data_IF_883863367726
#
_entry.id   IF_883863367726
#
_cell.length_a   1.000
_cell.length_b   1.000
_cell.length_c   1.000
_cell.angle_alpha   90.00
_cell.angle_beta   90.00
_cell.angle_gamma   90.00
#
_symmetry.space_group_name_H-M   'P 1'
#
loop_
_entity.id
_entity.type
_entity.pdbx_description
1 polymer ?
#
# COMPACT_ATOMS: atom_id res chain seq x y z
N UNK A 1 35.26 6.16 8.56
CA UNK A 1 34.95 5.09 8.72
C UNK A 1 34.32 5.28 10.31
N UNK A 2 32.59 5.14 10.27
CA UNK A 2 31.90 5.39 11.30
C UNK A 2 31.88 4.07 11.94
N UNK A 3 32.59 3.68 13.53
CA UNK A 3 32.56 2.48 14.24
C UNK A 3 31.63 1.72 13.78
N UNK A 4 31.61 0.55 13.82
CA UNK A 4 30.34 -0.75 13.75
C UNK A 4 29.55 -0.61 13.99
N UNK A 5 29.36 -0.33 15.68
CA UNK A 5 28.67 -0.37 17.15
C UNK A 5 27.64 1.14 17.11
N UNK A 6 28.02 2.52 15.89
CA UNK A 6 27.53 3.20 16.35
C UNK A 6 26.32 3.47 15.15
N UNK A 7 26.50 2.72 14.14
CA UNK A 7 25.83 2.67 13.30
C UNK A 7 24.62 1.47 13.86
N UNK A 8 24.47 0.42 14.53
CA UNK A 8 23.39 -0.38 14.80
C UNK A 8 22.65 0.17 16.45
N UNK A 9 23.49 1.51 16.96
CA UNK A 9 22.68 2.11 17.83
C UNK A 9 21.84 3.16 17.12
N UNK A 10 22.08 3.70 15.89
CA UNK A 10 21.16 4.56 15.39
C UNK A 10 20.28 4.56 14.38
N UNK A 11 20.28 2.93 14.07
CA UNK A 11 19.42 2.01 13.55
C UNK A 11 17.84 1.72 14.54
N UNK A 12 18.33 1.60 15.24
CA UNK A 12 17.41 1.59 17.04
C UNK A 12 17.03 2.47 17.33
N UNK A 13 17.70 3.64 16.78
CA UNK A 13 17.11 4.95 17.79
C UNK A 13 16.09 5.76 16.95
N UNK A 14 15.80 5.03 15.45
CA UNK A 14 15.27 5.69 14.33
C UNK A 14 15.52 6.85 13.92
N UNK A 15 16.82 7.73 14.22
CA UNK A 15 17.25 8.84 13.59
C UNK A 15 18.32 8.69 12.22
N UNK A 16 17.33 8.20 11.33
CA UNK A 16 18.43 8.24 10.65
C UNK A 16 17.49 9.02 9.00
N UNK A 17 18.27 10.48 9.70
CA UNK A 17 18.05 11.48 8.61
C UNK A 17 18.19 11.20 6.90
N UNK A 18 17.42 10.44 5.94
CA UNK A 18 17.84 9.62 4.97
C UNK A 18 17.42 11.51 3.79
N UNK A 19 19.02 12.52 3.68
CA UNK A 19 18.74 12.95 2.83
C UNK A 19 18.76 12.43 1.68
N UNK A 20 17.22 12.76 0.90
CA UNK A 20 17.17 12.41 -0.87
C UNK A 20 17.84 12.98 -1.83
N UNK A 21 18.90 12.61 -2.10
CA UNK A 21 19.80 12.77 -2.87
C UNK A 21 18.97 11.95 -4.15
N UNK A 22 18.89 12.28 -5.40
CA UNK A 22 18.27 11.35 -6.32
C UNK A 22 19.36 10.26 -6.87
N UNK A 23 20.35 10.35 -6.85
CA UNK A 23 21.47 8.98 -6.58
C UNK A 23 21.50 8.38 -5.62
N UNK A 24 20.59 7.85 -4.43
CA UNK A 24 21.31 7.22 -3.19
C UNK A 24 20.41 5.71 -3.11
N UNK A 25 21.45 4.97 -3.41
CA UNK A 25 21.35 3.48 -3.63
C UNK A 25 20.98 3.31 -2.25
N UNK A 26 19.48 2.98 -2.02
CA UNK A 26 18.66 2.49 -0.77
C UNK A 26 19.01 1.30 -0.91
N UNK A 27 20.03 0.61 0.47
CA UNK A 27 20.21 -0.81 0.85
C UNK A 27 19.12 -1.13 1.74
N UNK A 28 18.05 -1.32 1.45
CA UNK A 28 17.21 -2.35 2.31
C UNK A 28 17.53 -3.29 3.11
N UNK A 29 18.62 -3.84 3.64
CA UNK A 29 18.75 -4.87 4.48
C UNK A 29 17.91 -5.30 6.16
N UNK A 30 16.62 -6.55 5.20
CA UNK A 30 15.71 -6.75 6.46
C UNK A 30 16.04 -8.02 5.76
N UNK A 31 16.37 -9.19 6.64
CA UNK A 31 16.49 -10.77 6.64
C UNK A 31 14.90 -11.20 6.69
N UNK A 32 14.65 -11.11 5.63
CA UNK A 32 12.76 -12.36 5.80
C UNK A 32 13.27 -13.18 6.15
N UNK A 33 12.65 -14.16 7.30
CA UNK A 33 12.88 -15.27 7.18
C UNK A 33 11.75 -15.97 6.72
N UNK A 34 11.79 -16.79 5.79
CA UNK A 34 10.47 -17.24 4.71
C UNK A 34 10.39 -18.96 5.52
N UNK A 35 10.44 -19.00 6.57
CA UNK A 35 10.02 -20.60 6.60
C UNK A 35 9.12 -21.25 6.17
N UNK A 36 9.48 -22.23 4.85
CA UNK A 36 8.99 -23.08 4.24
C UNK A 36 7.17 -22.46 3.80
N UNK A 37 7.46 -21.15 2.95
CA UNK A 37 6.39 -19.94 2.95
C UNK A 37 5.42 -20.55 1.18
N UNK A 38 3.97 -20.76 1.84
CA UNK A 38 3.10 -20.38 0.53
C UNK A 38 3.37 -19.16 -0.04
N UNK A 39 3.14 -19.07 -1.64
CA UNK A 39 4.03 -17.75 -2.80
C UNK A 39 3.15 -16.78 -2.28
N UNK A 40 1.89 -16.71 -1.46
CA UNK A 40 0.72 -15.61 -1.00
C UNK A 40 1.92 -15.13 -0.35
N UNK A 41 2.61 -15.62 0.45
CA UNK A 41 3.41 -15.17 2.06
C UNK A 41 4.51 -14.29 1.23
N UNK A 42 5.09 -14.98 0.46
CA UNK A 42 6.01 -14.74 -0.71
C UNK A 42 6.39 -13.26 -1.29
N UNK A 43 4.70 -13.15 -1.74
CA UNK A 43 4.37 -12.03 -2.48
C UNK A 43 4.08 -11.38 -0.98
N UNK A 44 3.33 -10.82 -0.29
CA UNK A 44 3.09 -10.34 0.83
C UNK A 44 4.24 -9.25 1.33
N UNK A 45 5.22 -10.55 1.40
CA UNK A 45 6.60 -9.65 2.43
C UNK A 45 7.60 -9.32 1.44
N UNK A 46 7.74 -9.53 0.34
CA UNK A 46 8.33 -8.90 -0.66
C UNK A 46 7.61 -7.57 -1.03
N UNK A 47 6.27 -7.50 -1.40
CA UNK A 47 5.79 -6.15 -1.30
C UNK A 47 5.69 -5.04 -0.28
N UNK A 48 5.19 -5.47 0.83
CA UNK A 48 5.19 -4.69 2.37
C UNK A 48 6.84 -4.17 2.49
N UNK A 49 8.16 -5.19 2.01
CA UNK A 49 9.35 -4.67 1.72
C UNK A 49 9.73 -3.84 0.99
N UNK A 50 9.00 -3.87 -0.68
CA UNK A 50 9.37 -2.91 -1.08
C UNK A 50 8.60 -1.73 -0.89
N UNK A 51 7.62 -1.48 -0.32
CA UNK A 51 6.99 -0.33 0.03
C UNK A 51 7.50 0.89 1.23
N UNK A 52 7.75 -0.51 1.90
CA UNK A 52 8.37 0.06 3.32
C UNK A 52 10.05 1.06 2.74
N UNK A 53 10.77 0.27 1.54
CA UNK A 53 11.99 1.18 0.74
C UNK A 53 11.34 2.33 0.05
N UNK A 54 10.27 2.34 -0.24
CA UNK A 54 10.15 3.21 -1.12
C UNK A 54 9.38 4.59 0.09
N UNK A 55 8.62 4.25 1.01
CA UNK A 55 8.01 5.56 1.49
C UNK A 55 8.74 5.26 3.18
N UNK A 56 9.57 4.47 3.36
CA UNK A 56 10.43 4.93 4.97
C UNK A 56 9.30 4.27 5.58
N UNK A 57 9.61 4.11 6.87
CA UNK A 57 8.91 3.88 8.42
C UNK A 57 9.34 2.37 8.56
N UNK A 58 8.23 1.85 8.90
CA UNK A 58 8.23 0.49 10.61
C UNK A 58 7.65 -0.22 9.81
N UNK A 59 7.59 -1.50 9.84
CA UNK A 59 6.65 -3.15 9.20
C UNK A 59 5.88 -2.92 10.33
N UNK A 60 4.73 -3.95 10.38
CA UNK A 60 3.94 -3.94 11.53
C UNK A 60 4.43 -5.10 12.15
N UNK A 61 4.35 -5.67 13.44
CA UNK A 61 4.99 -6.78 14.45
C UNK A 61 3.46 -7.46 14.13
N UNK A 62 4.28 -9.13 13.80
CA UNK A 62 3.26 -10.03 13.82
C UNK A 62 3.31 -11.00 14.65
N UNK A 63 4.16 -11.01 15.71
CA UNK A 63 4.49 -11.93 16.58
C UNK A 63 3.16 -11.20 17.88
N UNK A 64 2.06 -10.59 17.30
CA UNK A 64 1.43 -10.20 18.41
C UNK A 64 -0.14 -10.42 18.04
N UNK A 65 -0.18 -10.91 17.02
CA UNK A 65 -1.86 -11.00 16.23
C UNK A 65 -2.47 -12.02 17.06
N UNK A 66 -2.60 -11.66 18.90
CA UNK A 66 -4.03 -11.65 19.33
C UNK A 66 -5.10 -10.76 19.36
N UNK A 67 -4.95 -9.40 19.02
CA UNK A 67 -5.66 -8.63 19.17
C UNK A 67 -6.22 -7.96 18.24
N UNK A 68 -7.59 -7.97 17.88
CA UNK A 68 -8.26 -7.89 16.42
C UNK A 68 -8.04 -6.75 15.60
N UNK A 69 -7.21 -6.03 15.36
CA UNK A 69 -7.08 -4.91 14.99
C UNK A 69 -6.36 -4.75 13.40
N UNK A 70 -7.18 -4.52 12.91
CA UNK A 70 -6.50 -4.60 11.40
C UNK A 70 -4.83 -2.92 11.44
N UNK A 71 -3.58 -3.94 11.78
CA UNK A 71 -2.57 -2.35 11.78
C UNK A 71 -2.04 -2.45 10.22
N UNK A 72 -1.87 -1.52 9.96
CA UNK A 72 -1.26 -0.94 8.74
C UNK A 72 0.20 -1.73 7.96
N UNK A 73 0.26 -2.45 7.51
CA UNK A 73 1.52 -3.17 6.87
C UNK A 73 2.80 -2.07 6.97
N UNK A 74 2.60 -0.57 7.00
CA UNK A 74 4.05 0.40 7.07
C UNK A 74 3.23 1.56 7.95
N UNK A 75 3.70 1.63 9.02
CA UNK A 75 3.38 3.17 9.78
C UNK A 75 4.98 4.04 9.69
N UNK A 76 4.59 5.37 10.00
CA UNK A 76 5.26 6.23 9.90
C UNK A 76 5.04 7.69 10.68
N UNK A 77 4.87 7.43 12.07
CA UNK A 77 5.10 8.88 12.86
C UNK A 77 5.23 10.37 12.20
N UNK A 78 6.40 9.79 12.15
CA UNK A 78 7.08 10.99 11.89
C UNK A 78 6.97 11.93 10.55
N UNK A 79 5.83 10.94 9.84
CA UNK A 79 5.50 11.60 8.40
C UNK A 79 3.71 11.99 8.64
N UNK A 80 3.38 11.20 9.72
CA UNK A 80 2.10 11.15 10.04
C UNK A 80 1.00 10.82 8.63
N UNK A 81 1.78 8.87 8.61
CA UNK A 81 1.35 8.25 7.41
C UNK A 81 0.72 6.73 8.07
N UNK A 82 -0.09 6.07 7.49
CA UNK A 82 -0.32 4.74 7.35
C UNK A 82 -0.29 4.43 6.05
N UNK A 83 0.52 3.09 6.11
CA UNK A 83 -0.02 2.48 4.22
C UNK A 83 -0.12 0.86 4.49
N UNK A 84 -1.26 0.85 4.06
CA UNK A 84 -1.51 -0.44 2.93
C UNK A 84 -1.20 -1.20 1.76
N UNK A 85 -0.59 -2.32 2.06
CA UNK A 85 0.36 -2.65 0.80
C UNK A 85 -0.58 -3.85 0.74
N UNK A 86 -0.81 -4.04 -1.00
CA UNK A 86 -1.61 -4.85 -1.65
C UNK A 86 -0.54 -5.36 -3.13
N UNK A 87 -0.92 -6.23 -3.33
CA UNK A 87 -0.45 -7.36 -4.51
C UNK A 87 -0.88 -7.71 -5.40
N UNK A 88 -1.14 -7.77 -6.72
CA UNK A 88 -2.06 -8.74 -7.77
C UNK A 88 -1.01 -8.74 -8.90
N UNK A 89 -0.97 -10.43 -9.58
CA UNK A 89 -0.37 -10.78 -10.63
C UNK A 89 -1.36 -10.46 -12.07
N UNK A 90 -1.20 -10.65 -13.23
CA UNK A 90 -2.46 -10.46 -14.23
C UNK A 90 -3.53 -10.72 -13.97
N UNK A 91 -4.30 -10.71 -14.30
CA UNK A 91 -5.99 -10.85 -14.45
C UNK A 91 -6.65 -11.01 -12.73
N UNK A 92 -5.64 -11.25 -11.90
CA UNK A 92 -6.21 -11.07 -10.42
C UNK A 92 -7.07 -9.67 -10.21
N UNK A 93 -7.81 -9.72 -8.87
CA UNK A 93 -8.63 -9.22 -8.61
C UNK A 93 -7.59 -8.03 -7.18
N UNK A 94 -8.18 -7.47 -6.68
CA UNK A 94 -7.53 -7.26 -5.61
C UNK A 94 -8.69 -6.59 -4.50
N UNK A 95 -9.13 -7.37 -3.29
CA UNK A 95 -10.10 -6.93 -2.82
C UNK A 95 -9.92 -6.16 -1.32
N UNK A 96 -10.46 -5.68 -1.31
CA UNK A 96 -10.29 -4.60 -0.18
C UNK A 96 -12.09 -4.86 1.47
N UNK A 97 -11.75 -5.80 2.10
CA UNK A 97 -12.97 -5.55 2.66
C UNK A 97 -13.66 -4.66 3.46
N UNK A 98 -15.31 -4.69 3.87
CA UNK A 98 -15.53 -3.79 4.28
C UNK A 98 -15.14 -3.17 5.65
N UNK A 99 -14.98 -4.07 6.74
CA UNK A 99 -13.84 -4.21 7.91
C UNK A 99 -12.86 -3.38 7.98
N UNK A 100 -12.05 -3.73 7.04
CA UNK A 100 -10.57 -3.39 6.92
C UNK A 100 -11.15 -1.89 6.23
N UNK A 101 -11.97 -1.60 5.67
CA UNK A 101 -12.16 0.31 4.97
C UNK A 101 -12.58 1.02 6.19
N UNK A 102 -13.48 0.05 6.73
CA UNK A 102 -14.53 0.96 8.06
C UNK A 102 -13.01 1.43 9.54
N UNK A 103 -12.18 0.09 9.57
CA UNK A 103 -11.12 0.66 10.51
C UNK A 103 -10.19 1.54 10.09
N UNK A 104 -10.10 1.52 8.54
CA UNK A 104 -8.93 2.48 8.38
C UNK A 104 -10.01 3.85 8.39
N UNK A 105 -11.12 4.23 8.35
CA UNK A 105 -11.89 5.01 8.03
C UNK A 105 -11.85 5.59 9.81
N UNK A 106 -12.09 4.80 10.82
CA UNK A 106 -11.93 5.12 12.19
C UNK A 106 -10.63 6.10 12.51
N UNK A 107 -9.40 4.73 11.95
CA UNK A 107 -7.96 5.32 11.78
C UNK A 107 -7.78 6.97 11.59
N UNK A 108 -8.35 6.96 9.97
CA UNK A 108 -8.33 8.58 9.87
C UNK A 108 -8.78 9.52 10.63
N UNK A 109 -9.69 9.36 11.42
CA UNK A 109 -10.13 10.44 12.44
C UNK A 109 -9.91 10.13 13.83
N UNK A 110 -8.67 9.34 14.26
CA UNK A 110 -8.46 9.04 15.48
C UNK A 110 -7.45 10.26 15.58
N UNK A 111 -7.66 9.96 17.10
CA UNK A 111 -6.54 11.12 17.87
C UNK A 111 -4.97 10.59 18.06
N UNK A 112 -5.29 8.78 18.51
CA UNK A 112 -4.19 7.93 18.78
C UNK A 112 -3.68 6.55 17.97
N UNK A 113 -2.68 6.31 17.31
CA UNK A 113 -1.12 6.95 18.04
C UNK A 113 -0.70 7.89 17.14
N UNK A 114 -1.69 7.83 15.97
CA UNK A 114 -1.18 9.05 15.42
C UNK A 114 -2.56 10.25 14.92
N UNK A 115 -2.53 11.26 15.14
CA UNK A 115 -3.69 12.55 14.89
C UNK A 115 -3.73 12.58 13.97
N UNK A 116 -4.97 12.25 13.31
CA UNK A 116 -5.18 12.82 11.59
C UNK A 116 -4.21 12.28 10.69
N UNK A 117 -3.72 10.65 10.73
CA UNK A 117 -3.18 10.87 9.41
C UNK A 117 -3.57 10.45 8.46
N UNK A 118 -2.32 10.50 7.30
CA UNK A 118 -2.66 10.04 6.34
C UNK A 118 -2.87 8.93 5.54
N UNK A 119 -3.62 8.29 5.39
CA UNK A 119 -3.41 6.83 5.08
C UNK A 119 -3.72 6.46 3.49
N UNK A 120 -3.01 5.90 3.57
CA UNK A 120 -2.60 5.33 1.63
C UNK A 120 -2.84 3.85 1.65
N UNK A 121 -3.37 3.67 0.34
CA UNK A 121 -3.15 1.88 -0.15
C UNK A 121 -2.26 2.26 -1.49
N UNK A 122 -1.53 1.52 -1.41
CA UNK A 122 -0.05 0.96 -2.35
C UNK A 122 -0.89 -0.40 -2.61
N UNK A 123 -0.82 -0.18 -4.18
CA UNK A 123 -1.14 -1.45 -4.97
C UNK A 123 -0.08 -1.44 -6.05
N UNK A 124 0.71 -3.27 -6.09
CA UNK A 124 1.57 -3.65 -7.06
C UNK A 124 1.28 -3.93 -7.70
N UNK A 125 1.46 -4.35 -9.06
CA UNK A 125 1.13 -5.32 -10.18
C UNK A 125 2.74 -5.75 -10.80
N UNK A 126 2.08 -7.29 -10.72
CA UNK A 126 3.10 -8.16 -11.14
C UNK A 126 3.26 -8.80 -12.63
N UNK A 127 3.98 -9.01 -13.01
CA UNK A 127 3.50 -9.55 -14.55
C UNK A 127 3.02 -10.58 -15.06
N UNK A 128 2.88 -11.75 -14.34
CA UNK A 128 2.93 -13.35 -15.23
C UNK A 128 1.43 -13.67 -14.30
N UNK A 129 0.87 -14.12 -15.72
CA UNK A 129 -0.04 -15.53 -15.37
C UNK A 129 1.02 -16.88 -14.84
N UNK A 130 0.23 -17.57 -14.38
CA UNK A 130 0.28 -18.58 -13.30
C UNK A 130 1.78 -18.48 -11.99
N UNK A 131 1.83 -17.56 -11.47
CA UNK A 131 2.81 -17.49 -10.63
C UNK A 131 3.33 -18.53 -9.59
N UNK A 132 2.49 -19.36 -9.65
CA UNK A 132 2.87 -20.41 -8.81
C UNK A 132 3.28 -21.73 -8.89
N UNK A 133 2.96 -21.61 -10.10
CA UNK A 133 3.44 -22.60 -11.32
C UNK A 133 5.09 -22.45 -11.87
N UNK A 134 5.40 -20.89 -12.10
CA UNK A 134 6.61 -20.53 -11.96
C UNK A 134 7.57 -20.61 -10.95
N UNK A 135 7.28 -20.56 -9.47
CA UNK A 135 7.65 -20.58 -8.43
C UNK A 135 8.00 -21.93 -7.42
N UNK A 136 7.00 -22.71 -8.07
CA UNK A 136 7.22 -24.06 -7.54
C UNK A 136 8.30 -24.90 -7.56
N UNK A 137 9.05 -25.33 -6.50
CA UNK A 137 10.22 -26.04 -6.31
C UNK A 137 11.13 -24.76 -6.61
N UNK A 138 10.83 -23.58 -6.42
CA UNK A 138 12.04 -22.75 -6.39
C UNK A 138 12.39 -21.83 -4.92
N UNK A 139 13.79 -21.74 -4.97
CA UNK A 139 14.26 -21.35 -3.44
C UNK A 139 13.59 -19.68 -3.47
N UNK A 140 13.52 -19.69 -1.93
CA UNK A 140 13.15 -18.06 -1.69
C UNK A 140 13.80 -16.86 -2.19
N UNK A 141 15.42 -16.91 -2.71
CA UNK A 141 15.81 -16.16 -3.37
C UNK A 141 15.55 -15.59 -4.62
N UNK A 142 15.43 -17.27 -5.26
CA UNK A 142 14.89 -17.18 -6.75
C UNK A 142 13.41 -16.52 -7.21
N UNK A 143 12.45 -16.54 -6.05
CA UNK A 143 11.61 -15.85 -5.76
C UNK A 143 11.59 -14.38 -5.55
N UNK A 144 12.52 -14.42 -4.93
CA UNK A 144 12.70 -12.75 -4.62
C UNK A 144 13.30 -12.19 -5.70
N UNK A 145 13.85 -12.71 -6.26
CA UNK A 145 14.73 -12.31 -7.50
C UNK A 145 13.45 -12.28 -8.71
N UNK A 146 12.72 -12.79 -8.70
CA UNK A 146 11.87 -13.46 -9.36
C UNK A 146 10.85 -11.91 -9.22
N UNK A 147 10.45 -11.73 -8.46
CA UNK A 147 8.88 -10.47 -7.97
C UNK A 147 10.42 -9.06 -8.56
N UNK A 148 11.27 -9.15 -7.90
CA UNK A 148 12.31 -7.73 -8.27
C UNK A 148 12.13 -7.78 -9.78
N UNK A 149 12.29 -8.73 -10.62
CA UNK A 149 12.55 -8.56 -11.99
C UNK A 149 11.03 -8.24 -12.88
N UNK A 150 10.01 -8.71 -11.88
CA UNK A 150 8.70 -8.89 -12.91
C UNK A 150 7.39 -7.88 -12.24
N UNK A 151 8.39 -6.90 -11.33
CA UNK A 151 7.22 -5.77 -10.77
C UNK A 151 7.11 -4.97 -12.43
N UNK A 152 5.70 -4.59 -12.11
CA UNK A 152 5.62 -3.47 -13.52
C UNK A 152 5.17 -2.08 -13.40
N UNK A 153 4.26 -1.86 -11.95
CA UNK A 153 3.60 -0.98 -12.09
C UNK A 153 3.15 -0.71 -10.30
N UNK A 154 3.11 0.17 -10.01
CA UNK A 154 2.62 0.91 -8.30
C UNK A 154 1.61 1.96 -8.60
N UNK A 155 0.53 1.78 -7.52
CA UNK A 155 -0.59 2.77 -7.56
C UNK A 155 -0.73 3.11 -6.64
N UNK A 156 -0.32 4.23 -5.99
CA UNK A 156 -0.67 4.74 -4.39
C UNK A 156 -2.01 5.46 -4.90
N UNK A 157 -2.93 5.14 -3.78
CA UNK A 157 -4.56 5.92 -3.48
C UNK A 157 -4.95 6.37 -2.33
N UNK A 158 -5.06 7.74 -1.79
CA UNK A 158 -5.30 7.97 -0.63
C UNK A 158 -6.56 7.34 -0.42
N UNK A 159 -6.82 7.40 1.14
CA UNK A 159 -8.10 6.25 2.28
C UNK A 159 -9.45 7.40 1.32
N UNK A 160 -9.41 8.24 0.69
CA UNK A 160 -10.39 9.28 0.52
C UNK A 160 -11.25 8.52 -0.51
N UNK A 161 -10.32 8.46 -1.66
CA UNK A 161 -10.30 7.87 -3.01
C UNK A 161 -11.07 6.24 -2.31
N UNK A 162 -10.30 5.37 -2.20
CA UNK A 162 -11.17 4.10 -1.67
C UNK A 162 -12.18 3.97 -0.93
N UNK A 163 -12.61 5.07 0.04
CA UNK A 163 -12.86 5.22 0.63
C UNK A 163 -14.99 5.67 0.15
N UNK A 164 -14.41 6.76 -0.58
CA UNK A 164 -15.38 6.56 -1.75
C UNK A 164 -15.80 5.89 -2.94
N UNK A 165 -14.81 5.02 -3.14
CA UNK A 165 -15.24 3.83 -4.58
C UNK A 165 -15.84 2.79 -3.51
N UNK A 166 -15.57 2.85 -2.20
CA UNK A 166 -16.30 1.75 -1.54
C UNK A 166 -17.67 1.48 -1.01
N UNK A 167 -18.20 3.24 -0.91
CA UNK A 167 -19.48 3.36 -0.36
C UNK A 167 -20.11 3.75 -1.24
N UNK A 168 -19.53 4.52 -2.47
CA UNK A 168 -20.84 4.35 -3.26
C UNK A 168 -21.42 3.39 -4.34
N UNK A 169 -20.42 2.19 -4.52
CA UNK A 169 -20.53 0.88 -4.36
C UNK A 169 -21.12 0.95 -6.36
N UNK A 170 -20.02 1.44 -7.04
CA UNK A 170 -20.18 1.51 -8.69
C UNK A 170 -20.74 0.71 -9.33
N UNK A 171 -21.88 0.21 -9.20
CA UNK A 171 -22.51 -0.72 -10.10
C UNK A 171 -22.21 -1.55 -11.35
N UNK A 172 -21.71 -1.06 -11.75
CA UNK A 172 -21.37 -1.84 -13.55
C UNK A 172 -19.80 -2.00 -13.88
N UNK A 173 -19.55 -0.68 -13.02
CA UNK A 173 -18.44 0.32 -13.47
C UNK A 173 -17.06 -1.28 -13.46
N UNK A 174 -16.29 -1.36 -15.18
CA UNK A 174 -15.40 -2.67 -15.25
C UNK A 174 -14.41 -2.16 -14.16
N UNK A 175 -13.83 -1.34 -13.55
CA UNK A 175 -12.94 -1.14 -12.96
C UNK A 175 -13.30 -1.01 -11.29
N UNK A 176 -13.88 -1.06 -10.97
CA UNK A 176 -14.41 -1.61 -9.15
C UNK A 176 -15.88 -2.42 -9.10
N UNK A 177 -15.68 -3.31 -8.69
CA UNK A 177 -17.21 -4.03 -8.25
C UNK A 177 -17.02 -4.49 -6.84
N UNK A 178 -18.59 -3.66 -6.37
CA UNK A 178 -19.18 -4.37 -5.55
C UNK A 178 -19.68 -5.76 -5.19
N UNK A 179 -19.03 -7.15 -4.25
CA UNK A 179 -19.61 -8.39 -4.10
C UNK A 179 -19.94 -8.94 -2.97
N UNK A 180 -21.05 -9.36 -2.64
CA UNK A 180 -21.18 -9.91 -1.30
C UNK A 180 -20.67 -11.03 -1.30
N UNK A 181 -20.11 -11.43 -0.31
CA UNK A 181 -18.97 -13.17 -0.47
C UNK A 181 -20.18 -13.69 0.26
N UNK A 182 -19.89 -15.60 0.44
CA UNK A 182 -20.94 -16.31 0.34
C UNK A 182 -20.86 -16.33 2.12
N UNK A 183 -20.10 -15.89 2.98
CA UNK A 183 -20.12 -15.86 4.28
C UNK A 183 -20.79 -14.34 4.77
N UNK A 184 -21.36 -13.19 3.49
CA UNK A 184 -21.63 -12.14 4.31
C UNK A 184 -21.22 -10.54 4.26
N UNK A 185 -19.61 -11.45 3.99
CA UNK A 185 -18.14 -10.51 4.07
C UNK A 185 -18.81 -9.95 2.79
N UNK A 186 -18.76 -8.41 2.49
CA UNK A 186 -19.25 -7.10 1.74
C UNK A 186 -17.55 -7.22 1.05
N UNK A 187 -17.01 -7.16 0.10
CA UNK A 187 -15.88 -6.44 -0.29
C UNK A 187 -15.78 -5.61 -1.75
N UNK A 188 -14.99 -4.69 -2.25
CA UNK A 188 -15.05 -3.62 -3.26
C UNK A 188 -13.34 -4.62 -3.51
N UNK A 189 -14.09 -5.00 -5.42
CA UNK A 189 -13.12 -5.83 -5.75
C UNK A 189 -12.57 -4.76 -6.72
N UNK A 190 -11.21 -4.46 -7.01
CA UNK A 190 -10.48 -3.97 -7.85
C UNK A 190 -9.64 -4.70 -9.24
N UNK A 191 -10.09 -4.21 -10.27
CA UNK A 191 -9.23 -4.59 -11.29
C UNK A 191 -8.31 -4.72 -11.50
N UNK A 192 -7.67 -5.34 -12.08
CA UNK A 192 -5.86 -4.70 -12.69
C UNK A 192 -6.01 -3.88 -14.02
N UNK A 193 -7.37 -3.93 -13.95
CA UNK A 193 -7.81 -2.98 -15.35
C UNK A 193 -7.54 -1.30 -14.43
N UNK A 194 -8.19 -1.07 -13.78
CA UNK A 194 -8.20 -0.41 -12.88
C UNK A 194 -7.21 0.63 -12.39
N UNK A 195 -5.61 -0.44 -12.35
CA UNK A 195 -4.31 -0.05 -11.71
C UNK A 195 -3.75 0.59 -13.30
N UNK A 196 -4.19 0.36 -14.76
CA UNK A 196 -3.33 0.31 -15.50
C UNK A 196 -4.14 1.97 -16.29
N UNK A 197 -5.58 2.10 -15.98
CA UNK A 197 -6.22 3.32 -16.17
C UNK A 197 -5.69 4.48 -14.94
N UNK A 198 -5.69 4.19 -13.93
CA UNK A 198 -5.37 5.29 -12.95
C UNK A 198 -3.51 5.43 -13.25
N UNK A 199 -2.70 4.60 -13.67
CA UNK A 199 -1.75 4.88 -14.57
C UNK A 199 -1.53 6.11 -15.33
N UNK A 200 -2.22 5.19 -16.43
CA UNK A 200 -1.97 5.77 -17.75
C UNK A 200 -3.02 7.56 -17.42
N UNK A 201 -4.43 7.19 -16.96
CA UNK A 201 -5.31 8.40 -17.51
C UNK A 201 -5.58 8.44 -16.22
N UNK A 202 -4.97 9.08 -14.74
CA UNK A 202 -5.75 9.28 -13.36
C UNK A 202 -6.66 10.31 -13.51
N UNK A 203 -6.15 11.35 -14.19
CA UNK A 203 -7.34 12.15 -13.57
C UNK A 203 -8.67 11.86 -14.26
N UNK A 204 -8.75 11.23 -15.52
CA UNK A 204 -10.22 10.61 -16.16
C UNK A 204 -10.69 9.87 -15.72
N UNK A 205 -9.71 8.76 -14.63
CA UNK A 205 -9.99 7.90 -13.97
C UNK A 205 -10.40 8.14 -12.35
N UNK A 206 -10.44 8.94 -11.87
CA UNK A 206 -10.90 10.24 -10.81
C UNK A 206 -12.39 10.33 -10.95
N UNK A 207 -12.42 11.06 -11.86
CA UNK A 207 -13.67 11.46 -12.83
C UNK A 207 -14.51 10.16 -12.83
N UNK A 208 -13.83 9.13 -13.40
CA UNK A 208 -15.23 8.06 -13.73
C UNK A 208 -15.88 7.35 -12.23
N UNK A 209 -14.89 7.67 -11.24
CA UNK A 209 -15.50 7.27 -9.69
C UNK A 209 -16.10 8.75 -9.25
N UNK A 210 -16.63 9.25 -9.96
CA UNK A 210 -17.40 10.91 -9.57
C UNK A 210 -16.74 12.16 -8.73
N UNK A 211 -15.30 11.25 -8.60
CA UNK A 211 -14.34 12.51 -8.04
C UNK A 211 -14.22 13.67 -8.51
N UNK A 212 -13.74 14.67 -7.89
CA UNK A 212 -13.03 15.98 -8.63
C UNK A 212 -11.35 16.20 -8.81
N UNK A 213 -10.44 15.60 -9.79
CA UNK A 213 -9.40 15.84 -9.74
C UNK A 213 -8.15 16.76 -9.10
N UNK A 214 -9.21 17.91 -9.29
CA UNK A 214 -8.45 18.82 -8.33
C UNK A 214 -8.41 19.35 -6.55
N UNK A 215 -9.37 17.94 -6.49
CA UNK A 215 -8.56 17.83 -5.03
C UNK A 215 -7.78 16.99 -5.10
N UNK A 216 -6.89 16.33 -5.81
CA UNK A 216 -5.84 15.58 -5.49
C UNK A 216 -4.53 16.08 -6.04
N UNK A 217 -3.05 15.65 -5.67
CA UNK A 217 -1.99 15.69 -6.20
C UNK A 217 -1.42 14.17 -7.11
N UNK A 218 -1.11 14.27 -8.21
CA UNK A 218 -0.85 13.23 -8.73
C UNK A 218 0.64 13.30 -9.21
N UNK A 219 1.54 12.49 -8.51
CA UNK A 219 2.89 12.55 -8.78
C UNK A 219 2.85 11.05 -9.47
N UNK A 220 3.54 11.20 -10.64
CA UNK A 220 4.17 10.43 -11.58
C UNK A 220 5.58 10.16 -11.57
N UNK A 221 6.34 8.91 -11.18
CA UNK A 221 7.67 9.04 -10.92
C UNK A 221 8.31 7.56 -11.82
N UNK A 222 9.66 7.28 -11.68
CA UNK A 222 10.17 6.01 -12.24
C UNK A 222 10.83 5.40 -10.79
N UNK A 223 10.73 4.56 -10.30
CA UNK A 223 11.81 4.44 -9.44
C UNK A 223 12.95 4.10 -9.37
N UNK A 224 14.06 4.64 -9.18
CA UNK A 224 15.58 4.58 -9.15
C UNK A 224 16.14 3.59 -8.91
N UNK A 225 17.42 3.51 -9.21
CA UNK A 225 18.10 1.83 -8.19
C UNK A 225 17.76 1.55 -6.46
N UNK A 226 16.82 0.49 -6.72
CA UNK A 226 16.68 0.03 -5.24
C UNK A 226 17.26 -1.36 -5.53
N UNK A 227 17.63 -1.69 -4.34
CA UNK A 227 17.85 -3.00 -4.15
C UNK A 227 17.30 -3.52 -2.74
N UNK A 228 16.70 -4.94 -2.51
CA UNK A 228 16.28 -5.60 -1.15
C UNK A 228 16.77 -6.88 -1.24
N UNK A 229 17.23 -6.65 -0.11
CA UNK A 229 18.20 -8.34 0.11
C UNK A 229 19.50 -8.28 -1.04
N UNK A 230 20.12 -7.36 -1.63
CA UNK A 230 20.90 -6.95 -2.43
C UNK A 230 20.51 -7.65 -3.84
N UNK A 231 19.16 -7.61 -4.02
CA UNK A 231 18.53 -7.88 -5.18
C UNK A 231 18.39 -6.81 -5.76
N UNK A 232 18.90 -6.76 -7.00
CA UNK A 232 18.68 -5.35 -7.46
C UNK A 232 17.19 -5.59 -8.26
N UNK A 233 16.38 -4.27 -7.90
CA UNK A 233 15.08 -4.16 -8.30
C UNK A 233 15.13 -3.52 -9.71
N UNK A 234 14.19 -3.92 -10.93
CA UNK A 234 14.25 -3.64 -12.33
C UNK A 234 13.19 -1.79 -12.08
N UNK A 235 13.90 -0.87 -12.63
CA UNK A 235 13.19 0.29 -12.92
C UNK A 235 11.81 0.04 -13.37
N UNK A 236 10.51 0.53 -12.50
CA UNK A 236 9.36 0.44 -12.69
C UNK A 236 8.55 1.47 -12.54
N UNK A 237 7.66 2.11 -13.58
CA UNK A 237 6.77 3.18 -13.21
C UNK A 237 6.18 3.42 -12.06
N UNK A 238 5.53 4.35 -11.41
CA UNK A 238 5.22 4.36 -10.34
C UNK A 238 3.71 5.60 -10.10
N UNK A 239 2.37 5.31 -9.62
CA UNK A 239 1.86 7.32 -9.36
C UNK A 239 1.16 6.95 -8.39
N UNK A 240 1.39 8.00 -7.78
CA UNK A 240 1.23 8.25 -6.06
C UNK A 240 -0.03 9.60 -5.85
N UNK A 241 -1.15 9.28 -5.90
CA UNK A 241 -2.34 10.37 -6.13
C UNK A 241 -2.36 10.83 -4.34
N UNK A 242 -2.43 12.28 -4.36
CA UNK A 242 -2.81 12.28 -2.73
C UNK A 242 -3.52 13.19 -2.74
N UNK A 243 -4.29 13.60 -1.33
CA UNK A 243 -5.43 14.54 -1.14
C UNK A 243 -3.94 15.90 -0.62
N UNK A 244 -5.42 16.87 -1.88
CA UNK A 244 -4.43 18.48 -1.53
C UNK A 244 -4.93 18.49 0.20
N UNK A 245 -4.16 19.72 0.75
CA UNK A 245 -4.03 19.67 1.91
C UNK A 245 -5.60 20.82 2.30
N UNK A 246 -6.19 21.40 1.54
CA UNK A 246 -7.16 21.66 1.51
C UNK A 246 -7.86 20.92 1.38
N UNK A 247 -8.32 19.46 0.85
CA UNK A 247 -9.43 18.76 0.40
C UNK A 247 -9.45 17.39 1.66
N UNK A 248 -7.79 17.17 2.08
CA UNK A 248 -8.15 16.03 3.08
C UNK A 248 -8.93 16.48 4.54
N UNK A 249 -8.50 17.84 4.31
CA UNK A 249 -9.13 18.56 6.42
C UNK A 249 -10.28 18.80 5.85
N UNK A 250 -11.10 18.66 4.23
CA UNK A 250 -12.51 18.91 4.92
C UNK A 250 -12.85 17.63 4.47
N UNK A 251 -12.40 16.57 4.11
CA UNK A 251 -13.00 15.46 3.85
C UNK A 251 -12.76 14.36 5.36
N UNK A 252 -11.58 14.96 6.10
CA UNK A 252 -11.75 14.26 7.75
C UNK A 252 -12.95 15.10 8.05
N UNK A 253 -13.24 16.25 7.90
CA UNK A 253 -14.42 16.51 9.18
C UNK A 253 -15.73 15.96 8.85
N UNK A 254 -15.87 15.93 7.09
CA UNK A 254 -17.14 15.37 7.04
C UNK A 254 -17.02 13.39 7.20
N UNK A 255 -16.22 12.86 7.19
CA UNK A 255 -15.93 11.35 7.81
C UNK A 255 -15.95 11.20 8.87
N UNK A 256 -15.84 12.42 9.72
CA UNK A 256 -16.55 12.29 11.33
C UNK A 256 -17.46 12.44 11.75
N UNK A 257 -17.71 13.58 11.10
CA UNK A 257 -20.04 13.81 11.19
C UNK A 257 -20.48 12.35 10.55
N UNK A 258 -19.74 11.56 9.55
CA UNK A 258 -20.93 10.90 8.75
C UNK A 258 -20.59 9.65 9.92
N UNK A 259 -19.23 9.16 10.64
CA UNK A 259 -19.16 8.01 11.45
C UNK A 259 -19.67 8.64 12.99
N UNK A 260 -20.09 9.16 13.47
CA UNK A 260 -20.70 9.98 14.42
C UNK A 260 -22.63 9.61 14.31
N UNK A 261 -22.67 9.85 13.51
CA UNK A 261 -24.14 9.46 13.23
C UNK A 261 -24.35 8.18 12.87
N UNK A 262 -23.69 7.15 13.13
CA UNK A 262 -23.95 6.17 12.60
C UNK A 262 -23.20 5.41 14.12
N UNK A 263 -23.20 5.82 15.54
CA UNK A 263 -23.17 5.13 16.33
C UNK A 263 -24.51 5.21 17.24
N UNK A 264 -25.44 4.29 17.54
CA UNK A 264 -26.55 4.02 17.79
C UNK A 264 -26.86 4.56 19.16
N UNK A 265 -27.33 5.61 19.42
CA UNK A 265 -27.93 6.02 21.12
C UNK A 265 -28.03 4.64 21.88
#
# INVERSE_FOLDING_TARGET
MIPEGLLEKRLREGKVHIHRNPNVNVHVQKVFYFGSLNVNEMIRDFYEGLARAIFSGSLRNRQTEEDYDIEPDITSPERKRYIEVKAAGHTRRIMLKDDQIEKYARLQISKDPIPNPRIYFTFFRYGTRGIQKQLSGKSEEEALAYFAQHTRVMVGFPLSIIHKIHKEGFGSNPLATRTSGDLGMSCTNFTTLAFDFFFSQPEQTIRRFSLYPGNYEIKRRKLGALTINKIPIKPFPFVLIKDTDGYHRKWISQLREELLRDIPF
#
